data_IF_944286010873
#
_entry.id   IF_944286010873
#
_cell.length_a   1.000
_cell.length_b   1.000
_cell.length_c   1.000
_cell.angle_alpha   90.00
_cell.angle_beta   90.00
_cell.angle_gamma   90.00
#
_symmetry.space_group_name_H-M   'P 1'
#
loop_
_entity.id
_entity.type
_entity.pdbx_description
1 polymer ?
#
# COMPACT_ATOMS: atom_id res chain seq x y z
N UNK A 1 -3.27 -10.50 -12.18
CA UNK A 1 -4.19 -9.71 -10.92
C UNK A 1 -3.83 -8.56 -10.72
N UNK A 2 -5.49 -8.12 -10.70
CA UNK A 2 -6.18 -6.25 -10.65
C UNK A 2 -5.29 -5.75 -9.99
N UNK A 3 -4.72 -4.72 -9.48
CA UNK A 3 -4.29 -3.97 -8.40
C UNK A 3 -5.62 -3.88 -7.03
N UNK A 4 -6.57 -3.67 -7.08
CA UNK A 4 -7.22 -4.06 -5.86
C UNK A 4 -7.64 -5.42 -5.32
N UNK A 5 -7.29 -6.73 -5.90
CA UNK A 5 -7.36 -8.02 -5.89
C UNK A 5 -5.54 -8.17 -4.85
N UNK A 6 -4.63 -7.49 -5.63
CA UNK A 6 -3.67 -7.40 -5.10
C UNK A 6 -3.01 -6.96 -3.85
N UNK A 7 -3.57 -5.91 -3.44
CA UNK A 7 -3.97 -5.15 -2.29
C UNK A 7 -4.92 -5.57 -1.40
N UNK A 8 -5.79 -6.68 -1.36
CA UNK A 8 -6.55 -7.31 -0.47
C UNK A 8 -5.65 -8.61 0.11
N UNK A 9 -5.46 -9.15 -0.74
CA UNK A 9 -5.44 -10.76 -0.89
C UNK A 9 -3.70 -10.87 -0.79
N UNK A 10 -2.94 -9.66 -1.40
CA UNK A 10 -1.25 -9.72 -1.29
C UNK A 10 -0.93 -8.76 -0.08
N UNK A 11 -0.97 -7.11 -0.42
CA UNK A 11 -0.22 -6.59 0.51
C UNK A 11 -1.12 -6.01 2.01
N UNK A 12 -2.36 -6.46 2.37
CA UNK A 12 -2.98 -6.18 3.84
C UNK A 12 -1.89 -7.93 4.58
N UNK A 13 -2.21 -9.04 3.50
CA UNK A 13 -2.22 -10.54 3.97
C UNK A 13 -1.02 -10.13 4.50
N UNK A 14 0.24 -9.92 3.64
CA UNK A 14 1.55 -9.50 3.75
C UNK A 14 2.36 -9.16 5.13
N UNK A 15 1.33 -7.48 5.24
CA UNK A 15 1.61 -6.88 6.16
C UNK A 15 1.41 -7.83 7.46
N UNK A 16 -0.38 -8.38 7.75
CA UNK A 16 -0.12 -8.68 8.62
C UNK A 16 0.41 -10.06 9.19
N UNK A 17 0.69 -11.06 8.06
CA UNK A 17 2.22 -11.71 9.11
C UNK A 17 3.19 -11.29 9.42
N UNK A 18 3.67 -9.86 8.93
CA UNK A 18 4.96 -9.32 9.70
C UNK A 18 4.48 -9.16 10.94
N UNK A 19 3.39 -8.28 10.90
CA UNK A 19 2.90 -7.70 12.53
C UNK A 19 2.78 -9.06 13.37
N UNK A 20 2.04 -9.63 13.35
CA UNK A 20 1.99 -11.10 13.77
C UNK A 20 3.22 -12.00 14.26
N UNK A 21 4.19 -11.88 13.15
CA UNK A 21 5.51 -12.51 13.32
C UNK A 21 5.90 -12.08 14.13
N UNK A 22 6.17 -11.09 14.52
CA UNK A 22 6.94 -9.43 14.87
C UNK A 22 8.24 -9.24 14.45
N UNK A 23 7.92 -9.80 13.10
CA UNK A 23 9.28 -9.79 12.00
C UNK A 23 9.09 -7.78 11.79
N UNK A 24 10.78 -7.71 10.84
CA UNK A 24 11.19 -6.49 10.51
C UNK A 24 9.56 -6.14 9.28
N UNK A 25 9.77 -4.54 9.86
CA UNK A 25 8.40 -3.85 8.50
C UNK A 25 9.74 -3.82 7.74
N UNK A 26 8.99 -3.98 6.32
CA UNK A 26 9.87 -3.25 4.55
C UNK A 26 10.21 -1.70 5.33
N UNK A 27 11.16 -1.42 5.25
CA UNK A 27 12.07 -0.04 5.31
C UNK A 27 11.64 0.80 3.79
N UNK A 28 10.74 0.14 2.63
CA UNK A 28 10.76 0.84 1.66
C UNK A 28 9.45 0.37 0.97
N UNK A 29 8.40 1.23 0.95
CA UNK A 29 7.40 0.84 0.59
C UNK A 29 6.49 2.19 -0.89
N UNK A 30 6.17 1.75 -1.98
CA UNK A 30 5.73 2.76 -3.13
C UNK A 30 4.74 1.99 -3.41
N UNK A 31 3.52 1.49 -2.86
CA UNK A 31 2.61 1.15 -3.08
C UNK A 31 1.57 2.57 -4.10
N UNK A 32 1.99 3.84 -3.31
CA UNK A 32 0.53 5.26 -3.36
C UNK A 32 0.98 5.11 -5.12
N UNK A 33 2.28 5.49 -5.76
CA UNK A 33 2.72 6.10 -7.47
C UNK A 33 2.02 5.04 -8.03
N UNK A 34 1.78 3.61 -7.83
CA UNK A 34 0.87 3.24 -8.27
C UNK A 34 -0.65 3.03 -8.39
N UNK A 35 -0.82 3.10 -7.38
CA UNK A 35 -2.33 3.26 -6.88
C UNK A 35 -2.59 4.83 -7.68
N UNK A 36 -2.24 6.01 -7.62
CA UNK A 36 -2.31 6.69 -8.07
C UNK A 36 -2.57 6.23 -9.72
N UNK A 37 -1.98 5.82 -10.73
CA UNK A 37 -2.12 5.66 -11.73
C UNK A 37 -3.19 4.78 -12.12
N UNK A 38 -3.96 4.64 -11.02
CA UNK A 38 -5.27 3.50 -11.45
C UNK A 38 -6.43 3.43 -10.87
N UNK A 39 -6.15 4.35 -9.70
CA UNK A 39 -7.46 5.44 -9.35
C UNK A 39 -7.77 6.48 -9.10
N UNK A 40 -6.63 7.43 -9.59
CA UNK A 40 -6.23 8.78 -9.12
C UNK A 40 -7.35 9.93 -10.20
N UNK A 41 -8.09 8.94 -11.21
CA UNK A 41 -8.42 9.36 -12.19
C UNK A 41 -10.42 9.62 -11.12
N UNK A 42 -10.44 8.87 -10.49
CA UNK A 42 -11.67 9.20 -10.18
C UNK A 42 -12.29 9.36 -8.37
N UNK A 43 -12.58 10.48 -7.64
CA UNK A 43 -12.67 11.27 -6.86
C UNK A 43 -13.04 10.37 -5.52
N UNK A 44 -13.68 9.16 -5.91
CA UNK A 44 -14.23 7.90 -4.97
C UNK A 44 -13.55 7.22 -4.35
N UNK A 45 -12.36 7.38 -5.28
CA UNK A 45 -10.94 6.55 -4.13
C UNK A 45 -10.09 7.57 -3.84
N UNK A 46 -10.16 8.49 -3.58
CA UNK A 46 -9.43 9.86 -2.49
C UNK A 46 -9.22 9.11 -1.09
N UNK A 47 -9.86 8.50 -0.09
CA UNK A 47 -9.83 7.56 0.67
C UNK A 47 -9.13 6.73 0.84
N UNK A 48 -8.97 5.80 0.07
CA UNK A 48 -7.96 4.59 -0.46
C UNK A 48 -6.76 4.94 -0.61
N UNK A 49 -6.78 6.33 -1.50
CA UNK A 49 -5.00 6.95 -1.80
C UNK A 49 -4.79 7.45 -0.90
N UNK A 50 -5.38 7.64 -0.18
CA UNK A 50 -4.93 8.81 1.31
C UNK A 50 -4.22 7.60 2.71
N UNK A 51 -5.37 6.31 2.79
CA UNK A 51 -4.63 5.18 3.85
C UNK A 51 -3.25 5.00 2.83
N UNK A 52 -2.84 4.31 1.29
CA UNK A 52 -1.72 3.98 0.77
C UNK A 52 -0.92 4.88 1.24
N UNK A 53 -0.78 6.26 0.66
CA UNK A 53 0.26 7.26 1.27
C UNK A 53 0.24 7.09 2.67
N UNK A 54 -0.26 7.08 3.71
CA UNK A 54 -0.03 6.78 4.98
C UNK A 54 0.28 5.49 4.90
N UNK A 55 0.20 4.40 4.65
CA UNK A 55 0.86 3.01 4.95
C UNK A 55 2.84 3.03 4.27
N UNK A 56 2.98 3.77 2.91
CA UNK A 56 3.67 4.07 2.32
C UNK A 56 5.17 4.91 3.23
N UNK A 57 4.38 5.89 4.33
CA UNK A 57 5.12 7.20 5.11
C UNK A 57 5.56 5.97 6.22
N UNK A 58 4.32 4.94 6.40
CA UNK A 58 5.24 4.21 7.88
C UNK A 58 6.33 3.26 7.94
N UNK A 59 6.00 2.74 6.40
CA UNK A 59 6.97 1.55 6.18
C UNK A 59 8.60 2.45 5.31
N UNK A 60 7.89 3.81 4.96
CA UNK A 60 9.13 4.18 4.46
C UNK A 60 9.16 4.40 3.07
N UNK A 61 8.83 5.55 2.82
CA UNK A 61 8.62 5.82 1.05
C UNK A 61 9.69 5.72 0.20
N UNK A 62 9.60 4.52 -0.80
CA UNK A 62 10.59 4.11 -1.67
C UNK A 62 10.89 5.44 -2.43
N UNK A 63 12.31 5.68 -1.88
CA UNK A 63 13.02 6.65 -2.84
C UNK A 63 12.87 7.04 -4.37
N UNK A 64 12.13 7.69 -5.06
CA UNK A 64 11.76 7.29 -6.41
C UNK A 64 13.19 8.06 -7.38
#
# INVERSE_FOLDING_TARGET
>A
MELHQWLQFVFIARLNALLEGNLPLPSASGVYPMAEQVFGEDDRHERLLKIIDAIDGVLGRASQ
#
